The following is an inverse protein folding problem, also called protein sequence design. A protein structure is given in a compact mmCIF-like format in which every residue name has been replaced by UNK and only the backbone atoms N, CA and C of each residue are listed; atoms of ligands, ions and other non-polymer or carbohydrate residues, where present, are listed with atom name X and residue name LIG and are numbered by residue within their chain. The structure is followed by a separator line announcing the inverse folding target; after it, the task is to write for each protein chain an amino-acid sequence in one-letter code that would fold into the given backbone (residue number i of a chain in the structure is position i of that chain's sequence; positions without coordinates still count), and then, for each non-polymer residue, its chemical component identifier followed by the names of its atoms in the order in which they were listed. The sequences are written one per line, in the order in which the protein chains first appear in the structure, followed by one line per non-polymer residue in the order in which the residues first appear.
data_IF_929057498652
#
_entry.id   IF_929057498652
#
_cell.length_a   1.000
_cell.length_b   1.000
_cell.length_c   1.000
_cell.angle_alpha   90.00
_cell.angle_beta   90.00
_cell.angle_gamma   90.00
#
_symmetry.space_group_name_H-M   'P 1'
#
loop_
_entity.id
_entity.type
_entity.pdbx_description
1 polymer ?
#
# COMPACT_ATOMS: atom_id res chain seq x y z
N UNK A 1 75.30 -22.12 -5.50
CA UNK A 1 74.88 -22.05 -3.75
C UNK A 1 74.55 -20.69 -4.14
N UNK A 2 74.62 -19.63 -4.52
CA UNK A 2 74.04 -18.11 -4.35
C UNK A 2 72.64 -18.58 -5.31
N UNK A 3 73.06 -18.48 -6.49
CA UNK A 3 71.54 -18.21 -7.04
C UNK A 3 70.01 -19.48 -6.95
N UNK A 4 70.44 -20.43 -6.14
CA UNK A 4 69.46 -21.28 -5.23
C UNK A 4 68.33 -20.09 -4.12
N UNK A 5 69.08 -19.20 -3.90
CA UNK A 5 68.93 -18.12 -2.69
C UNK A 5 67.93 -17.11 -3.22
N UNK A 6 68.51 -16.52 -4.50
CA UNK A 6 67.83 -15.55 -5.29
C UNK A 6 66.51 -16.27 -6.03
N UNK A 7 66.18 -17.11 -6.95
CA UNK A 7 64.95 -17.90 -7.46
C UNK A 7 64.51 -17.90 -6.15
N UNK A 8 65.00 -18.68 -5.05
CA UNK A 8 63.59 -18.92 -3.96
C UNK A 8 62.87 -17.79 -3.59
N UNK A 9 63.81 -16.39 -3.03
CA UNK A 9 63.41 -15.31 -2.75
C UNK A 9 62.34 -14.49 -3.95
N UNK A 10 62.87 -14.47 -5.08
CA UNK A 10 61.60 -13.92 -6.04
C UNK A 10 60.65 -15.11 -6.20
N UNK A 11 60.53 -16.09 -5.99
CA UNK A 11 58.94 -17.13 -6.15
C UNK A 11 58.39 -16.74 -5.06
N UNK A 12 58.81 -16.46 -3.61
CA UNK A 12 58.51 -16.20 -2.45
C UNK A 12 57.59 -14.78 -2.37
N UNK A 13 58.24 -13.92 -3.16
CA UNK A 13 57.35 -12.56 -3.75
C UNK A 13 56.79 -12.59 -4.73
N UNK A 14 56.64 -13.31 -5.64
CA UNK A 14 55.60 -14.10 -6.47
C UNK A 14 54.67 -14.59 -5.89
N UNK A 15 54.66 -15.34 -5.10
CA UNK A 15 53.95 -16.16 -4.32
C UNK A 15 52.69 -15.79 -3.35
N UNK A 16 53.02 -14.17 -2.28
CA UNK A 16 52.76 -13.24 -1.70
C UNK A 16 51.90 -12.30 -2.67
N UNK A 17 52.80 -12.19 -3.62
CA UNK A 17 51.95 -11.45 -4.50
C UNK A 17 49.91 -11.96 -4.96
N UNK A 18 50.54 -12.97 -5.87
CA UNK A 18 49.60 -13.95 -6.05
C UNK A 18 48.43 -14.39 -5.07
N UNK A 19 48.98 -14.40 -3.73
CA UNK A 19 48.62 -14.85 -2.35
C UNK A 19 47.15 -13.46 -2.41
N UNK A 20 47.83 -12.50 -2.30
CA UNK A 20 47.12 -11.06 -1.85
C UNK A 20 46.26 -10.84 -3.02
N UNK A 21 46.12 -10.85 -4.49
CA UNK A 21 45.43 -11.04 -5.84
C UNK A 21 44.50 -12.06 -5.51
N UNK A 22 44.69 -13.30 -5.39
CA UNK A 22 43.48 -13.94 -4.95
C UNK A 22 42.47 -13.86 -3.87
N UNK A 23 42.99 -13.55 -2.74
CA UNK A 23 42.34 -12.74 -1.71
C UNK A 23 41.65 -11.74 -2.38
N UNK A 24 41.42 -10.35 -2.98
CA UNK A 24 40.60 -9.58 -3.56
C UNK A 24 40.03 -9.90 -4.81
N UNK A 25 39.81 -11.21 -5.20
CA UNK A 25 38.83 -11.80 -6.36
C UNK A 25 38.12 -12.60 -5.38
N UNK A 26 38.46 -13.63 -4.62
CA UNK A 26 37.70 -14.20 -3.69
C UNK A 26 36.46 -13.25 -3.50
N UNK A 27 35.56 -13.16 -3.43
CA UNK A 27 34.30 -12.28 -2.89
C UNK A 27 34.00 -13.32 -1.38
N UNK A 28 34.84 -13.42 -0.48
CA UNK A 28 35.11 -14.08 0.74
C UNK A 28 33.86 -13.59 1.51
N UNK A 29 33.19 -12.02 0.90
CA UNK A 29 31.93 -11.40 2.14
C UNK A 29 30.91 -12.00 0.74
N UNK A 30 29.64 -12.54 0.86
CA UNK A 30 28.86 -12.33 0.03
C UNK A 30 28.17 -10.94 -0.03
N UNK A 31 28.60 -10.38 -1.43
CA UNK A 31 28.15 -8.71 -1.80
C UNK A 31 26.06 -9.53 -2.02
N UNK A 32 25.20 -8.71 -1.02
CA UNK A 32 23.78 -8.39 -0.76
C UNK A 32 23.48 -8.03 -1.93
N UNK A 33 22.93 -8.72 -3.45
CA UNK A 33 22.69 -7.84 -4.50
C UNK A 33 21.19 -7.44 -3.91
N UNK A 34 20.74 -6.64 -3.77
CA UNK A 34 19.25 -6.38 -3.31
C UNK A 34 19.17 -6.10 -5.05
N UNK A 35 18.14 -7.61 -4.86
CA UNK A 35 17.11 -7.91 -6.66
C UNK A 35 16.19 -6.85 -6.19
N UNK A 36 16.10 -5.81 -7.29
CA UNK A 36 14.47 -5.67 -6.96
C UNK A 36 13.60 -6.07 -7.72
N UNK A 37 12.99 -6.59 -6.27
CA UNK A 37 11.76 -7.38 -6.22
C UNK A 37 10.91 -6.65 -7.03
N UNK A 38 11.02 -7.09 -8.66
CA UNK A 38 9.36 -6.92 -9.00
C UNK A 38 8.70 -7.12 -8.67
N UNK A 39 7.56 -6.32 -8.49
CA UNK A 39 6.32 -6.27 -7.74
C UNK A 39 5.96 -7.21 -8.52
N UNK A 40 5.50 -8.02 -6.88
CA UNK A 40 5.32 -9.72 -7.21
C UNK A 40 4.44 -9.65 -7.99
N UNK A 41 4.34 -10.98 -8.59
CA UNK A 41 3.09 -11.94 -9.58
C UNK A 41 1.67 -11.73 -8.18
N UNK A 42 0.75 -10.46 -8.61
CA UNK A 42 0.11 -10.33 -8.02
C UNK A 42 -0.74 -11.85 -7.24
N UNK A 43 -1.02 -11.62 -5.97
CA UNK A 43 -1.80 -12.63 -5.51
C UNK A 43 -2.83 -12.40 -6.34
N UNK A 44 -4.39 -12.96 -6.67
CA UNK A 44 -5.67 -12.61 -7.17
C UNK A 44 -6.44 -12.15 -6.01
N UNK A 45 -6.38 -12.12 -5.11
CA UNK A 45 -6.59 -11.93 -3.78
C UNK A 45 -6.52 -10.27 -2.47
N UNK A 46 -4.94 -9.65 -3.38
CA UNK A 46 -4.63 -8.45 -2.83
C UNK A 46 -3.45 -8.21 -3.62
N UNK A 47 -3.87 -6.75 -4.01
CA UNK A 47 -2.41 -5.98 -4.25
C UNK A 47 -1.61 -5.19 -3.50
N UNK A 48 -0.32 -5.04 -3.45
CA UNK A 48 -0.11 -3.83 -2.31
C UNK A 48 0.20 -2.29 -3.04
N UNK A 49 -0.59 -1.67 -3.39
CA UNK A 49 -0.47 -0.24 -4.08
C UNK A 49 0.84 0.72 -3.53
N UNK A 50 1.89 0.94 -3.90
CA UNK A 50 2.67 2.20 -3.42
C UNK A 50 1.77 3.31 -2.67
N UNK A 51 1.90 3.62 -1.68
CA UNK A 51 1.62 4.92 -1.28
C UNK A 51 2.25 6.45 -1.31
N UNK A 52 2.11 7.34 -1.83
CA UNK A 52 2.71 8.58 -1.66
C UNK A 52 3.73 9.15 -0.39
N UNK A 53 4.57 9.84 -0.46
CA UNK A 53 4.93 10.04 0.48
C UNK A 53 4.33 11.37 1.38
N UNK A 54 3.14 11.70 0.99
CA UNK A 54 2.21 12.25 1.54
C UNK A 54 1.38 11.60 2.46
N UNK A 55 1.25 10.39 2.56
CA UNK A 55 0.58 9.13 3.23
C UNK A 55 -1.22 9.41 2.31
N UNK A 56 -1.14 9.50 0.80
CA UNK A 56 -2.15 9.88 0.10
C UNK A 56 -2.22 8.69 -0.69
N UNK A 57 -3.34 7.57 -1.04
CA UNK A 57 -3.73 7.23 -2.51
C UNK A 57 -4.85 7.48 -3.21
N UNK A 58 -4.33 7.92 -4.34
CA UNK A 58 -5.55 8.11 -5.47
C UNK A 58 -5.99 6.93 -5.89
N UNK A 59 -7.52 6.02 -5.80
CA UNK A 59 -7.78 4.78 -6.22
C UNK A 59 -8.92 5.73 -7.27
N UNK A 60 -8.95 4.82 -7.96
CA UNK A 60 -10.12 5.11 -9.47
C UNK A 60 -10.37 3.25 -9.61
N UNK A 61 -12.10 3.43 -8.75
CA UNK A 61 -12.69 2.11 -9.49
C UNK A 61 -13.16 2.29 -10.28
N UNK A 62 -13.31 1.68 -11.52
CA UNK A 62 -13.69 1.06 -12.91
C UNK A 62 -13.99 -0.22 -12.88
N UNK A 63 -15.21 -0.13 -14.19
CA UNK A 63 -15.67 -1.55 -13.94
C UNK A 63 -15.94 -3.18 -13.38
N UNK A 64 -16.12 -2.63 -12.04
CA UNK A 64 -16.59 -3.23 -10.77
C UNK A 64 -17.73 -4.31 -11.77
N UNK A 65 -17.25 -5.52 -11.60
CA UNK A 65 -18.14 -6.63 -12.39
C UNK A 65 -18.24 -7.79 -11.62
N UNK A 66 -19.18 -6.88 -10.09
CA UNK A 66 -19.39 -8.06 -9.26
C UNK A 66 -21.11 -8.51 -9.60
N UNK A 67 -21.25 -9.82 -9.29
CA UNK A 67 -22.98 -9.90 -9.00
C UNK A 67 -24.01 -9.61 -8.63
N UNK A 68 -23.70 -8.66 -7.48
CA UNK A 68 -24.93 -8.36 -6.93
C UNK A 68 -24.30 -6.61 -6.16
N UNK A 69 -23.18 -6.37 -5.84
CA UNK A 69 -23.23 -5.32 -4.93
C UNK A 69 -21.81 -4.55 -4.68
N UNK A 70 -21.08 -4.03 -4.93
CA UNK A 70 -19.23 -3.29 -4.06
C UNK A 70 -20.03 -2.72 -2.71
N UNK A 71 -19.26 -3.44 -1.99
CA UNK A 71 -19.22 -3.34 -0.29
C UNK A 71 -18.19 -2.22 -0.06
N UNK A 72 -18.34 -1.02 0.29
CA UNK A 72 -17.29 -0.24 0.75
C UNK A 72 -17.37 0.11 2.41
N UNK A 73 -16.45 0.51 2.92
CA UNK A 73 -16.32 0.95 4.33
C UNK A 73 -15.43 1.97 3.93
N UNK A 74 -15.92 3.15 4.90
CA UNK A 74 -15.90 4.21 4.44
C UNK A 74 -15.92 4.86 6.16
N UNK A 75 -14.96 5.68 6.45
CA UNK A 75 -14.22 6.53 7.43
C UNK A 75 -14.04 7.36 7.66
N UNK A 76 -14.63 8.72 7.94
CA UNK A 76 -14.53 10.37 7.50
C UNK A 76 -14.78 10.22 6.09
N UNK A 77 -15.44 10.65 5.45
CA UNK A 77 -16.28 11.21 4.33
C UNK A 77 -15.88 12.63 4.56
N UNK A 78 -15.07 13.36 3.17
CA UNK A 78 -15.02 14.77 3.26
C UNK A 78 -15.25 14.95 1.09
N UNK A 79 -16.40 15.37 0.75
CA UNK A 79 -16.63 15.58 -0.60
C UNK A 79 -16.47 17.18 -0.76
N UNK A 80 -16.08 17.62 -2.05
CA UNK A 80 -16.08 18.49 -2.73
C UNK A 80 -17.74 19.28 -3.08
N UNK A 81 -17.85 18.37 -3.53
CA UNK A 81 -19.50 18.41 -4.15
C UNK A 81 -20.73 17.54 -2.93
N UNK A 82 -21.89 17.83 -3.13
CA UNK A 82 -22.61 16.85 -2.33
C UNK A 82 -22.86 15.45 -2.95
N UNK A 83 -23.10 14.20 -2.30
CA UNK A 83 -23.29 13.26 -2.37
C UNK A 83 -24.79 12.67 -1.92
N UNK A 84 -25.23 12.20 -3.54
CA UNK A 84 -26.62 11.86 -3.08
C UNK A 84 -26.98 10.10 -2.79
N UNK A 85 -27.23 10.40 -1.83
CA UNK A 85 -27.38 8.95 -1.05
C UNK A 85 -28.62 8.13 -0.91
N UNK A 86 -28.78 7.11 -1.71
CA UNK A 86 -30.25 6.45 -1.00
C UNK A 86 -29.88 5.44 0.06
N UNK A 87 -30.61 5.76 1.17
CA UNK A 87 -30.43 5.18 2.67
C UNK A 87 -31.25 4.03 2.57
N UNK A 88 -31.19 2.63 3.05
CA UNK A 88 -32.37 1.67 3.22
C UNK A 88 -32.45 1.38 4.78
N UNK A 89 -30.99 1.44 5.49
CA UNK A 89 -31.39 1.62 6.89
C UNK A 89 -30.21 2.09 7.50
N UNK A 90 -30.12 2.78 8.56
CA UNK A 90 -29.32 3.27 9.62
C UNK A 90 -29.47 2.44 10.68
N UNK A 91 -28.51 2.23 11.27
CA UNK A 91 -28.05 1.67 12.48
C UNK A 91 -26.89 2.13 13.31
N UNK A 92 -27.33 2.72 14.87
CA UNK A 92 -26.57 3.65 15.55
C UNK A 92 -26.93 3.10 17.19
N UNK A 93 -25.85 3.36 17.66
CA UNK A 93 -26.10 3.50 19.41
C UNK A 93 -26.68 4.49 20.33
N UNK A 94 -26.75 5.52 19.69
CA UNK A 94 -27.01 6.89 19.54
C UNK A 94 -27.94 8.04 19.35
N UNK A 95 -29.11 8.69 19.23
CA UNK A 95 -29.56 9.78 18.43
C UNK A 95 -28.78 10.15 17.25
N UNK A 96 -29.64 10.13 15.96
CA UNK A 96 -29.10 10.50 15.10
C UNK A 96 -30.04 12.08 14.63
N UNK A 97 -28.70 13.04 14.71
CA UNK A 97 -29.91 14.29 14.52
C UNK A 97 -29.79 14.29 12.67
N UNK A 98 -30.86 14.48 12.52
CA UNK A 98 -31.22 14.62 10.73
C UNK A 98 -31.65 15.83 10.69
N UNK A 99 -31.40 17.09 9.28
CA UNK A 99 -32.17 18.22 8.89
C UNK A 99 -32.67 17.61 7.75
N UNK A 100 -33.60 17.78 7.68
CA UNK A 100 -34.77 17.67 6.78
C UNK A 100 -35.63 19.03 6.16
N UNK A 101 -35.72 18.73 4.65
CA UNK A 101 -36.17 20.30 3.68
C UNK A 101 -37.54 19.32 3.33
N UNK A 102 -37.61 18.45 2.89
CA UNK A 102 -38.97 18.06 2.34
C UNK A 102 -39.41 16.24 2.92
N UNK A 103 -40.12 16.08 2.46
CA UNK A 103 -41.09 14.54 3.27
C UNK A 103 -42.23 14.21 2.41
N UNK A 104 -42.07 13.45 1.34
CA UNK A 104 -43.04 12.50 0.57
C UNK A 104 -43.68 14.18 -0.50
N UNK A 105 -43.00 14.76 -0.84
CA UNK A 105 -43.57 16.02 -1.99
C UNK A 105 -43.95 17.35 -0.91
N UNK A 106 -43.85 17.58 0.43
CA UNK A 106 -44.09 18.23 0.87
C UNK A 106 -42.94 19.42 2.02
N UNK A 107 -42.90 20.46 1.98
CA UNK A 107 -41.58 20.59 2.73
C UNK A 107 -41.72 20.94 3.69
N UNK A 108 -40.91 20.98 4.85
CA UNK A 108 -40.65 20.84 6.40
C UNK A 108 -40.70 21.86 6.89
N UNK A 109 -41.69 22.73 7.35
CA UNK A 109 -41.45 23.67 7.96
C UNK A 109 -40.95 23.74 9.52
N UNK A 110 -40.30 24.51 10.26
CA UNK A 110 -39.32 24.31 11.70
C UNK A 110 -40.83 24.31 12.68
N UNK A 111 -40.74 23.86 14.06
CA UNK A 111 -40.86 23.28 14.82
C UNK A 111 -42.50 22.98 15.12
N UNK A 112 -43.12 21.94 14.39
CA UNK A 112 -44.12 20.93 14.60
C UNK A 112 -43.53 18.99 14.90
N UNK A 113 -44.07 18.48 15.23
CA UNK A 113 -43.87 17.00 15.44
C UNK A 113 -44.17 16.61 14.09
N UNK A 114 -43.34 15.59 13.91
CA UNK A 114 -43.25 14.73 12.20
C UNK A 114 -43.64 13.33 12.96
N UNK A 115 -45.13 13.04 11.73
CA UNK A 115 -45.71 11.86 12.06
C UNK A 115 -44.84 10.93 11.32
N UNK A 116 -44.67 9.67 12.44
CA UNK A 116 -44.13 8.51 11.84
C UNK A 116 -44.56 7.49 11.93
N UNK A 117 -44.54 6.65 11.26
CA UNK A 117 -44.92 4.95 11.33
C UNK A 117 -43.90 3.82 11.98
N UNK A 118 -44.12 3.71 13.35
CA UNK A 118 -43.72 2.59 13.95
C UNK A 118 -44.34 1.38 13.61
N UNK A 119 -43.09 0.52 13.20
CA UNK A 119 -43.59 -0.89 12.25
C UNK A 119 -43.35 -1.95 14.10
#
# INVERSE_FOLDING_TARGET
MKTDLYTKSVLTVIAICLTVNLIGQLDLIPKAHASESNPSEVSTEYAVVPISDMETMDVRIVDINTYDELNVNLKSVDTYDEVKVNIKSIDTSDELDVNLDEIGGGWVTNGGPIKVKLD
#
